data_IF_105077327017
#
_entry.id   IF_105077327017
#
_cell.length_a   1.000
_cell.length_b   1.000
_cell.length_c   1.000
_cell.angle_alpha   90.00
_cell.angle_beta   90.00
_cell.angle_gamma   90.00
#
_symmetry.space_group_name_H-M   'P 1'
#
loop_
_entity.id
_entity.type
_entity.pdbx_description
1 polymer ?
#
# COMPACT_ATOMS: atom_id res chain seq x y z
N UNK A 1 12.37 -22.47 -19.74
CA UNK A 1 11.28 -20.82 -19.74
C UNK A 1 12.00 -19.85 -19.47
N UNK A 2 11.83 -18.79 -19.86
CA UNK A 2 12.53 -17.51 -19.91
C UNK A 2 11.16 -16.35 -18.71
N UNK A 3 11.94 -16.16 -17.91
CA UNK A 3 10.63 -15.53 -17.02
C UNK A 3 11.20 -13.80 -17.18
N UNK A 4 9.96 -13.01 -17.30
CA UNK A 4 10.15 -11.58 -16.72
C UNK A 4 9.78 -11.07 -15.26
N UNK A 5 10.18 -10.31 -14.75
CA UNK A 5 9.10 -9.57 -13.87
C UNK A 5 9.28 -8.21 -13.56
N UNK A 6 7.75 -7.46 -13.85
CA UNK A 6 7.45 -6.33 -13.62
C UNK A 6 6.95 -5.75 -12.13
N UNK A 7 7.38 -4.23 -11.72
CA UNK A 7 7.14 -3.87 -10.36
C UNK A 7 6.71 -2.18 -10.74
N UNK A 8 5.72 -1.85 -10.93
CA UNK A 8 5.70 0.13 -10.83
C UNK A 8 5.85 0.01 -9.45
N UNK A 9 6.93 1.33 -8.99
CA UNK A 9 7.07 1.68 -7.98
C UNK A 9 8.33 2.00 -7.40
N UNK A 10 8.68 1.84 -6.01
CA UNK A 10 10.22 1.16 -5.52
C UNK A 10 10.09 -0.28 -5.14
N UNK A 11 11.43 -0.66 -4.92
CA UNK A 11 12.08 -2.04 -5.33
C UNK A 11 11.32 -3.11 -4.40
N UNK A 12 11.26 -2.57 -3.00
CA UNK A 12 10.34 -2.96 -2.42
C UNK A 12 9.07 -4.00 -2.44
N UNK A 13 8.43 -3.37 -3.59
CA UNK A 13 7.41 -4.05 -3.95
C UNK A 13 7.23 -5.12 -4.82
N UNK A 14 8.31 -5.48 -4.80
CA UNK A 14 8.91 -7.07 -5.09
C UNK A 14 9.31 -8.07 -4.53
N UNK A 15 9.13 -7.72 -3.03
CA UNK A 15 8.97 -8.86 -2.25
C UNK A 15 8.57 -10.24 -2.37
N UNK A 16 7.56 -10.16 -2.71
CA UNK A 16 6.53 -11.00 -3.02
C UNK A 16 6.94 -12.05 -3.88
N UNK A 17 6.97 -11.11 -5.10
CA UNK A 17 7.19 -12.34 -6.25
C UNK A 17 8.87 -12.82 -6.09
N UNK A 18 9.74 -11.81 -5.59
CA UNK A 18 11.09 -12.75 -5.36
C UNK A 18 11.09 -13.74 -4.80
N UNK A 19 9.96 -13.75 -3.14
CA UNK A 19 10.09 -15.09 -2.46
C UNK A 19 9.89 -16.36 -3.28
N UNK A 20 8.38 -15.68 -3.79
CA UNK A 20 7.60 -17.20 -4.96
C UNK A 20 8.38 -17.86 -5.62
N UNK A 21 9.60 -16.82 -6.37
CA UNK A 21 10.79 -17.29 -7.62
C UNK A 21 11.53 -18.55 -6.33
N UNK A 22 12.49 -17.70 -5.53
CA UNK A 22 12.75 -18.53 -4.31
C UNK A 22 12.50 -19.80 -4.00
N UNK A 23 11.43 -19.79 -3.82
CA UNK A 23 10.38 -20.89 -3.18
C UNK A 23 10.57 -21.75 -4.55
N UNK A 24 9.84 -21.43 -5.62
CA UNK A 24 9.89 -22.28 -6.96
C UNK A 24 10.95 -22.76 -7.41
N UNK A 25 12.09 -22.37 -7.01
CA UNK A 25 13.12 -22.67 -7.83
C UNK A 25 13.82 -22.01 -9.30
N UNK A 26 13.21 -20.72 -9.38
CA UNK A 26 13.27 -20.12 -10.31
C UNK A 26 13.23 -18.85 -10.13
N UNK A 27 14.23 -18.35 -11.53
CA UNK A 27 14.63 -16.74 -11.74
C UNK A 27 14.19 -16.12 -12.81
N UNK A 28 13.77 -15.02 -12.53
CA UNK A 28 13.18 -13.84 -13.03
C UNK A 28 14.33 -12.49 -13.59
N UNK A 29 14.11 -11.54 -14.86
CA UNK A 29 14.80 -10.78 -15.44
C UNK A 29 13.70 -10.29 -15.42
N UNK A 30 14.59 -8.37 -14.45
CA UNK A 30 13.59 -7.50 -14.53
C UNK A 30 13.11 -7.47 -15.65
N UNK A 31 11.79 -7.29 -16.54
CA UNK A 31 11.34 -6.48 -17.82
C UNK A 31 11.39 -5.27 -17.66
N UNK A 32 11.12 -4.71 -19.11
CA UNK A 32 11.68 -3.58 -19.75
C UNK A 32 10.58 -3.54 -20.75
N UNK A 33 10.14 -2.22 -21.62
CA UNK A 33 9.81 -1.93 -23.14
C UNK A 33 10.26 -2.70 -24.12
N UNK A 34 11.79 -3.42 -23.79
CA UNK A 34 12.36 -3.92 -25.33
C UNK A 34 12.61 -5.09 -24.73
N UNK A 35 12.77 -5.72 -23.47
CA UNK A 35 12.35 -7.24 -23.52
C UNK A 35 11.42 -8.03 -23.40
N UNK A 36 10.15 -7.21 -23.14
CA UNK A 36 8.75 -7.83 -22.54
C UNK A 36 8.92 -9.03 -23.89
N UNK A 37 8.20 -8.76 -24.84
CA UNK A 37 8.51 -9.97 -25.82
C UNK A 37 9.11 -11.00 -25.85
N UNK A 38 10.39 -11.15 -25.02
CA UNK A 38 11.28 -12.16 -25.31
C UNK A 38 11.09 -13.24 -24.32
N UNK A 39 10.04 -13.20 -23.14
CA UNK A 39 9.66 -13.69 -22.21
C UNK A 39 8.51 -14.51 -22.19
N UNK A 40 8.72 -15.84 -21.85
CA UNK A 40 7.78 -17.11 -22.20
C UNK A 40 6.44 -16.73 -21.13
N UNK A 41 6.98 -16.10 -19.88
CA UNK A 41 6.01 -15.64 -18.96
C UNK A 41 6.29 -14.28 -18.10
N UNK A 42 5.37 -13.51 -18.27
CA UNK A 42 5.42 -12.17 -17.20
C UNK A 42 4.89 -12.45 -16.21
N UNK A 43 5.21 -12.13 -14.92
CA UNK A 43 5.30 -11.89 -13.77
C UNK A 43 5.00 -10.44 -13.55
N UNK A 44 3.49 -9.96 -12.90
CA UNK A 44 3.35 -8.32 -12.79
C UNK A 44 3.06 -8.53 -11.29
N UNK A 45 3.56 -7.16 -10.32
CA UNK A 45 3.33 -7.07 -9.41
C UNK A 45 2.56 -6.15 -9.02
N UNK A 46 1.37 -6.08 -8.62
CA UNK A 46 0.21 -4.79 -9.07
C UNK A 46 -0.30 -4.35 -7.31
N UNK A 47 0.61 -3.66 -6.40
CA UNK A 47 0.20 -2.96 -5.11
C UNK A 47 -0.61 -2.02 -5.26
N UNK A 48 -0.26 -0.81 -6.08
CA UNK A 48 -1.07 0.19 -5.99
C UNK A 48 -2.29 0.64 -6.87
N UNK A 49 -3.45 0.88 -6.76
CA UNK A 49 -4.71 1.24 -7.78
C UNK A 49 -4.46 1.59 -8.88
N UNK A 50 -2.77 2.33 -9.27
CA UNK A 50 -2.35 3.16 -10.34
C UNK A 50 -1.41 1.86 -10.87
N UNK A 51 -1.16 0.76 -10.40
CA UNK A 51 -0.33 0.37 -10.92
C UNK A 51 -1.05 -0.66 -12.41
N UNK A 52 -2.83 -0.70 -12.57
CA UNK A 52 -3.12 -1.47 -13.87
C UNK A 52 -2.47 -0.21 -14.92
N UNK A 53 -3.28 0.96 -14.82
CA UNK A 53 -2.51 2.22 -15.95
C UNK A 53 -1.45 2.41 -16.35
N UNK A 54 -0.51 1.62 -15.43
CA UNK A 54 1.27 1.95 -16.04
C UNK A 54 1.00 0.46 -16.38
N UNK A 55 0.52 -0.59 -16.18
CA UNK A 55 0.78 -1.95 -16.91
C UNK A 55 -0.07 -1.81 -18.50
N UNK A 56 -1.37 -1.15 -18.33
CA UNK A 56 -1.79 -0.98 -19.95
C UNK A 56 -0.51 0.42 -20.92
N UNK A 57 -0.10 1.46 -19.69
CA UNK A 57 0.99 1.63 -21.02
C UNK A 57 1.86 1.25 -21.24
N UNK A 58 2.43 0.52 -20.14
CA UNK A 58 3.79 -0.73 -20.32
C UNK A 58 3.55 -1.82 -21.85
N UNK A 59 2.71 -1.90 -21.60
CA UNK A 59 1.83 -3.06 -23.03
C UNK A 59 1.98 -2.60 -24.28
N UNK A 60 1.40 -0.93 -24.01
CA UNK A 60 1.93 -0.32 -25.87
C UNK A 60 2.77 -0.11 -26.21
N UNK A 61 3.56 0.59 -25.38
CA UNK A 61 4.89 1.02 -25.17
C UNK A 61 5.81 -0.59 -25.86
N UNK A 62 5.35 -1.79 -24.87
CA UNK A 62 6.14 -2.97 -25.16
C UNK A 62 5.61 -3.57 -26.45
N UNK A 63 4.59 -3.22 -26.75
CA UNK A 63 3.68 -3.68 -28.01
C UNK A 63 3.41 -5.24 -27.91
N UNK A 64 2.87 -5.30 -26.61
CA UNK A 64 2.67 -7.16 -26.01
C UNK A 64 0.64 -6.63 -26.70
N UNK A 65 0.04 -5.57 -26.88
CA UNK A 65 -1.31 -5.87 -27.23
C UNK A 65 -1.58 -5.74 -28.45
N UNK A 66 -0.87 -5.53 -29.45
CA UNK A 66 -1.27 -5.52 -30.95
C UNK A 66 -0.70 -7.57 -31.22
N UNK A 67 -0.16 -8.34 -30.66
CA UNK A 67 0.72 -9.90 -30.94
C UNK A 67 0.28 -10.30 -29.39
N UNK A 68 -0.96 -10.48 -29.09
CA UNK A 68 -1.39 -11.36 -27.31
C UNK A 68 -0.80 -12.30 -27.64
N UNK A 69 -1.45 -13.72 -29.10
CA UNK A 69 -1.22 -14.67 -28.89
C UNK A 69 0.55 -15.12 -29.15
N UNK A 70 1.48 -14.20 -30.00
CA UNK A 70 3.04 -14.71 -29.76
C UNK A 70 3.54 -14.10 -28.39
N UNK A 71 2.57 -13.32 -27.46
CA UNK A 71 3.62 -12.48 -26.09
C UNK A 71 3.63 -13.51 -24.65
N UNK A 72 4.44 -13.07 -23.97
CA UNK A 72 4.31 -14.02 -22.65
C UNK A 72 2.92 -13.86 -22.16
N UNK A 73 2.80 -15.14 -21.48
CA UNK A 73 2.15 -15.55 -20.94
C UNK A 73 2.03 -14.61 -19.22
N UNK A 74 0.78 -13.79 -19.08
CA UNK A 74 0.85 -12.68 -18.55
C UNK A 74 0.02 -12.96 -17.29
N UNK A 75 0.95 -13.03 -16.26
CA UNK A 75 0.41 -13.46 -14.62
C UNK A 75 0.38 -12.11 -13.71
N UNK A 76 -0.65 -11.93 -13.59
CA UNK A 76 -0.65 -10.63 -12.06
C UNK A 76 -1.07 -11.14 -10.84
N UNK A 77 -0.29 -10.72 -9.67
CA UNK A 77 -0.45 -11.10 -8.62
C UNK A 77 -0.27 -9.40 -8.02
N UNK A 78 0.11 -9.48 -6.54
CA UNK A 78 -0.47 -8.73 -5.36
C UNK A 78 -1.73 -8.36 -4.86
N UNK A 79 -1.45 -7.36 -4.01
CA UNK A 79 -2.51 -6.68 -3.39
C UNK A 79 -3.93 -6.15 -4.06
N UNK A 80 -3.44 -5.12 -5.36
CA UNK A 80 -4.30 -4.81 -6.05
C UNK A 80 -4.93 -5.77 -6.88
N UNK A 81 -4.47 -6.86 -7.35
CA UNK A 81 -4.75 -7.99 -8.17
C UNK A 81 -5.71 -8.64 -7.39
N UNK A 82 -5.49 -8.73 -6.14
CA UNK A 82 -6.12 -9.52 -5.12
C UNK A 82 -8.18 -8.79 -4.84
N UNK A 83 -7.83 -7.45 -4.80
CA UNK A 83 -9.11 -6.42 -4.52
C UNK A 83 -9.93 -5.89 -6.01
N UNK A 84 -9.57 -5.98 -6.99
CA UNK A 84 -9.88 -5.83 -8.13
C UNK A 84 -9.44 -6.83 -9.34
N UNK A 85 -9.88 -8.57 -9.43
CA UNK A 85 -9.44 -9.27 -9.88
C UNK A 85 -10.27 -9.06 -11.71
N UNK A 86 -11.36 -9.29 -11.41
CA UNK A 86 -11.75 -8.76 -12.58
C UNK A 86 -11.02 -7.56 -13.96
N UNK A 87 -10.72 -6.34 -13.06
CA UNK A 87 -10.01 -5.30 -13.70
C UNK A 87 -8.55 -6.03 -14.42
N UNK A 88 -8.00 -6.18 -13.42
CA UNK A 88 -6.40 -7.33 -13.64
C UNK A 88 -6.87 -8.00 -14.89
N UNK A 89 -7.82 -8.62 -15.35
CA UNK A 89 -7.91 -10.11 -16.01
C UNK A 89 -8.81 -9.38 -17.18
N UNK A 90 -8.50 -8.00 -17.57
CA UNK A 90 -8.69 -7.37 -18.84
C UNK A 90 -7.24 -7.28 -19.57
N UNK A 91 -6.29 -7.14 -18.59
CA UNK A 91 -5.03 -7.41 -19.12
C UNK A 91 -3.75 -8.23 -18.83
N UNK A 92 -4.51 -9.38 -18.11
CA UNK A 92 -3.50 -10.64 -17.79
C UNK A 92 -4.26 -12.30 -18.69
N UNK A 93 -3.33 -12.83 -18.67
CA UNK A 93 -4.09 -14.17 -19.12
C UNK A 93 -4.49 -15.05 -17.19
N UNK A 94 -3.50 -14.70 -16.92
CA UNK A 94 -4.16 -15.51 -15.24
C UNK A 94 -4.34 -14.33 -14.17
N UNK A 95 -4.58 -13.91 -13.09
CA UNK A 95 -4.52 -13.25 -12.07
C UNK A 95 -4.91 -14.12 -10.62
N UNK A 96 -3.31 -14.34 -9.70
CA UNK A 96 -3.51 -14.93 -8.47
C UNK A 96 -3.90 -13.96 -7.72
N UNK A 97 -4.81 -14.62 -6.70
CA UNK A 97 -5.54 -13.97 -6.12
C UNK A 97 -4.47 -14.45 -4.09
N UNK A 98 -4.17 -13.53 -3.38
CA UNK A 98 -3.55 -13.71 -2.57
C UNK A 98 -2.37 -14.07 -1.85
N UNK A 99 -1.73 -14.95 -1.42
CA UNK A 99 -0.29 -15.34 -1.23
C UNK A 99 0.41 -16.48 -2.03
N UNK A 100 0.88 -15.94 -3.10
CA UNK A 100 1.27 -17.05 -4.22
C UNK A 100 2.56 -17.77 -3.88
N UNK A 101 3.48 -17.62 -2.81
CA UNK A 101 4.36 -18.22 -2.25
C UNK A 101 4.49 -20.07 -2.20
N UNK A 102 3.42 -20.60 -2.22
CA UNK A 102 3.60 -22.27 -2.09
C UNK A 102 2.09 -22.77 -3.87
N UNK A 103 2.08 -21.87 -4.19
CA UNK A 103 1.45 -21.91 -5.40
C UNK A 103 2.24 -21.61 -7.05
N UNK A 104 3.25 -20.85 -7.31
CA UNK A 104 3.50 -19.95 -8.19
C UNK A 104 4.71 -20.95 -9.11
N UNK A 105 5.07 -22.32 -8.15
CA UNK A 105 6.12 -23.31 -8.93
C UNK A 105 4.95 -24.36 -10.26
N UNK A 106 3.71 -24.50 -9.18
CA UNK A 106 2.86 -25.18 -9.98
C UNK A 106 2.56 -24.65 -11.44
N UNK A 107 1.88 -23.28 -11.21
CA UNK A 107 1.47 -22.71 -11.90
C UNK A 107 2.65 -22.33 -13.51
N UNK A 108 3.97 -22.04 -12.92
CA UNK A 108 5.31 -22.44 -13.89
C UNK A 108 5.35 -23.25 -14.70
N UNK A 109 5.12 -24.74 -13.67
CA UNK A 109 5.57 -25.99 -14.64
C UNK A 109 4.69 -26.34 -15.14
N UNK A 110 3.42 -25.84 -14.92
CA UNK A 110 2.32 -26.23 -15.89
C UNK A 110 2.31 -25.48 -17.46
N UNK A 111 2.57 -24.21 -17.09
CA UNK A 111 3.00 -23.21 -18.42
C UNK A 111 4.30 -23.62 -19.47
N UNK A 112 5.35 -24.00 -18.78
CA UNK A 112 6.28 -24.57 -19.18
C UNK A 112 6.05 -26.09 -19.98
N UNK A 113 4.97 -26.67 -19.40
CA UNK A 113 4.72 -27.79 -20.21
C UNK A 113 3.89 -27.49 -21.62
N UNK A 114 3.56 -26.15 -21.60
CA UNK A 114 2.76 -26.11 -22.50
C UNK A 114 1.08 -25.97 -21.87
N UNK A 115 0.57 -26.30 -21.30
CA UNK A 115 -0.34 -26.35 -20.38
C UNK A 115 -1.19 -25.05 -19.92
N UNK A 116 -2.71 -25.41 -19.30
CA UNK A 116 -3.48 -23.84 -18.36
C UNK A 116 -2.98 -24.74 -17.13
N UNK A 117 -2.73 -23.44 -16.60
CA UNK A 117 -2.31 -23.63 -14.77
C UNK A 117 -4.12 -23.90 -14.70
N UNK A 118 -3.76 -24.92 -13.36
CA UNK A 118 -4.99 -25.40 -12.90
C UNK A 118 -5.40 -25.10 -11.71
N UNK A 119 -4.48 -23.99 -10.64
CA UNK A 119 -4.75 -23.10 -9.28
C UNK A 119 -5.66 -22.56 -9.37
N UNK A 120 -6.38 -23.68 -8.62
CA UNK A 120 -7.52 -22.94 -7.94
C UNK A 120 -7.50 -21.47 -6.95
N UNK A 121 -6.66 -20.93 -7.13
CA UNK A 121 -6.29 -19.32 -6.72
C UNK A 121 -6.10 -18.71 -7.87
N UNK A 122 -6.59 -19.07 -9.10
CA UNK A 122 -6.28 -18.24 -10.38
C UNK A 122 -7.48 -18.13 -10.99
N UNK A 123 -7.48 -16.60 -11.29
CA UNK A 123 -8.80 -15.51 -11.94
C UNK A 123 -8.78 -15.53 -13.39
N UNK A 124 -9.27 -15.62 -14.87
CA UNK A 124 -9.50 -14.64 -15.78
C UNK A 124 -10.36 -14.61 -16.43
N UNK A 125 -10.06 -13.48 -17.37
CA UNK A 125 -11.88 -13.31 -17.90
C UNK A 125 -12.88 -14.35 -18.14
N UNK A 126 -13.71 -14.41 -17.78
CA UNK A 126 -14.87 -15.40 -18.33
C UNK A 126 -15.08 -16.73 -16.85
N UNK A 127 -14.29 -16.83 -15.92
CA UNK A 127 -14.09 -17.69 -14.68
C UNK A 127 -15.34 -17.17 -13.93
N UNK A 128 -16.86 -17.64 -13.72
CA UNK A 128 -17.68 -17.28 -13.09
C UNK A 128 -18.09 -16.82 -11.79
N UNK A 129 -16.63 -17.23 -11.12
CA UNK A 129 -16.37 -16.82 -9.70
C UNK A 129 -15.09 -16.59 -9.28
N UNK A 130 -14.89 -15.67 -8.60
CA UNK A 130 -13.41 -14.83 -8.21
C UNK A 130 -13.36 -15.96 -6.77
N UNK A 131 -11.80 -16.47 -7.08
CA UNK A 131 -11.48 -17.64 -5.56
C UNK A 131 -11.30 -16.35 -4.67
N UNK A 132 -11.41 -17.57 -3.89
CA UNK A 132 -10.97 -16.46 -2.58
C UNK A 132 -9.71 -16.46 -2.05
N UNK A 133 -9.21 -15.71 -1.68
CA UNK A 133 -7.78 -15.07 -1.60
C UNK A 133 -6.89 -16.31 -0.55
N UNK A 134 -5.66 -16.85 -1.27
CA UNK A 134 -4.78 -17.86 -0.96
C UNK A 134 -4.06 -17.41 0.20
N UNK A 135 -4.06 -17.60 1.56
CA UNK A 135 -3.17 -18.14 2.62
C UNK A 135 -1.63 -18.96 2.77
N UNK A 136 -0.96 -18.20 2.52
CA UNK A 136 0.20 -19.03 2.73
C UNK A 136 1.23 -18.45 4.28
N UNK A 137 1.97 -19.81 5.10
CA UNK A 137 2.39 -19.68 6.04
C UNK A 137 3.95 -18.76 5.45
N UNK A 138 4.34 -17.44 6.03
CA UNK A 138 5.04 -16.47 6.28
C UNK A 138 6.36 -17.19 6.71
N UNK A 139 7.13 -17.09 4.96
CA UNK A 139 8.49 -17.82 5.30
C UNK A 139 9.91 -17.07 5.68
N UNK A 140 10.84 -17.31 6.67
CA UNK A 140 12.20 -16.39 6.42
C UNK A 140 12.59 -15.67 4.74
N UNK A 141 13.13 -15.02 4.66
CA UNK A 141 13.55 -15.01 3.40
C UNK A 141 14.16 -13.49 3.26
N UNK A 142 15.40 -13.11 3.18
CA UNK A 142 16.35 -12.07 2.82
C UNK A 142 16.27 -11.50 1.60
N UNK A 143 15.26 -10.43 1.12
CA UNK A 143 15.66 -10.03 -0.22
C UNK A 143 16.64 -8.68 -0.52
N UNK A 144 17.97 -9.26 -1.42
CA UNK A 144 18.45 -8.19 -1.25
C UNK A 144 18.08 -7.28 -2.19
N UNK A 145 18.05 -5.68 -2.20
CA UNK A 145 17.71 -4.50 -2.77
C UNK A 145 18.90 -4.33 -4.00
N UNK A 146 18.73 -4.23 -5.22
CA UNK A 146 19.66 -3.98 -6.13
C UNK A 146 19.82 -2.75 -6.48
N UNK A 147 19.20 -1.53 -6.29
CA UNK A 147 19.43 -0.51 -6.37
C UNK A 147 19.34 0.76 -4.93
N UNK A 148 19.44 0.42 -4.18
CA UNK A 148 18.74 1.35 -2.88
C UNK A 148 19.74 1.35 -1.74
N UNK A 149 21.33 1.26 -2.27
CA UNK A 149 22.24 0.61 -1.42
C UNK A 149 22.07 -0.70 -0.51
N UNK A 150 22.92 -1.01 0.73
CA UNK A 150 23.26 -2.09 0.89
C UNK A 150 21.69 -2.61 1.80
N UNK A 151 20.74 -2.38 1.65
CA UNK A 151 19.64 -2.62 2.69
C UNK A 151 19.11 -3.66 2.25
N UNK A 152 19.11 -4.59 3.34
CA UNK A 152 18.27 -6.15 3.16
C UNK A 152 16.78 -5.94 3.78
N UNK A 153 15.59 -6.77 3.13
CA UNK A 153 14.43 -6.81 3.26
C UNK A 153 14.19 -7.93 3.67
N UNK A 154 13.49 -7.47 5.21
CA UNK A 154 13.38 -9.38 5.53
C UNK A 154 11.39 -8.80 6.51
N UNK A 155 10.66 -9.79 5.71
CA UNK A 155 9.07 -10.15 6.19
C UNK A 155 9.13 -10.39 7.46
N UNK A 156 8.34 -9.97 8.28
CA UNK A 156 8.16 -11.03 10.23
C UNK A 156 7.01 -11.24 10.56
N UNK A 157 6.06 -10.66 9.41
CA UNK A 157 4.76 -11.25 9.49
C UNK A 157 3.76 -11.06 8.32
N UNK A 158 2.72 -11.31 8.13
CA UNK A 158 1.49 -11.01 7.75
C UNK A 158 -0.10 -10.92 7.84
N UNK A 159 -0.78 -10.43 7.10
CA UNK A 159 -1.80 -10.26 7.53
C UNK A 159 -1.95 -8.84 9.03
N UNK A 160 -3.23 -8.77 9.48
CA UNK A 160 -3.07 -7.82 10.68
C UNK A 160 -3.61 -7.99 11.44
N UNK A 161 -3.31 -8.29 12.84
CA UNK A 161 -4.42 -8.19 14.30
C UNK A 161 -5.09 -6.86 14.32
N UNK A 162 -5.29 -6.00 13.73
CA UNK A 162 -6.00 -4.94 13.93
C UNK A 162 -7.40 -4.83 12.78
N UNK A 163 -8.56 -4.20 13.26
CA UNK A 163 -9.67 -4.35 12.08
C UNK A 163 -9.93 -2.44 11.89
N UNK A 164 -8.93 -1.69 11.82
CA UNK A 164 -9.23 -0.90 11.08
C UNK A 164 -9.78 -1.00 9.82
N UNK A 165 -11.18 0.06 9.77
CA UNK A 165 -12.09 -0.23 9.16
C UNK A 165 -11.90 0.43 7.69
N UNK A 166 -10.65 1.31 7.36
CA UNK A 166 -10.21 1.53 6.05
C UNK A 166 -9.59 0.31 5.28
N UNK A 167 -8.81 0.28 6.04
CA UNK A 167 -7.63 -0.92 5.21
C UNK A 167 -7.88 -2.04 5.41
N UNK A 168 -7.04 -2.20 3.53
CA UNK A 168 -7.64 -4.11 2.98
C UNK A 168 -7.00 -4.70 4.13
N UNK A 169 -5.42 -4.68 4.38
CA UNK A 169 -5.14 -5.70 4.80
C UNK A 169 -5.57 -6.64 5.83
N UNK A 170 -6.28 -5.34 6.91
CA UNK A 170 -7.23 -6.46 8.20
C UNK A 170 -8.86 -6.90 7.59
N UNK A 171 -8.88 -6.87 6.70
CA UNK A 171 -9.84 -7.79 5.93
C UNK A 171 -9.76 -8.82 5.35
N UNK A 172 -8.76 -8.57 4.15
CA UNK A 172 -8.06 -10.07 3.67
C UNK A 172 -7.68 -10.82 4.67
N UNK A 173 -6.58 -10.91 5.05
CA UNK A 173 -5.85 -12.24 5.64
C UNK A 173 -6.03 -12.15 6.79
N UNK A 174 -5.41 -13.38 7.94
CA UNK A 174 -5.43 -13.53 8.97
C UNK A 174 -3.72 -13.38 9.36
N UNK A 175 -3.36 -12.72 10.32
CA UNK A 175 -2.46 -12.53 10.70
C UNK A 175 -1.63 -13.84 11.28
N UNK A 176 -0.33 -14.14 10.79
CA UNK A 176 0.73 -15.24 10.53
C UNK A 176 1.89 -14.68 10.77
N UNK A 177 2.94 -14.80 11.43
CA UNK A 177 3.99 -14.63 11.92
C UNK A 177 5.18 -15.41 11.35
N UNK A 178 6.40 -15.08 11.00
CA UNK A 178 7.85 -15.53 10.81
C UNK A 178 8.30 -16.08 12.06
N UNK A 179 8.65 -17.77 11.99
CA UNK A 179 8.85 -18.01 13.48
C UNK A 179 10.31 -17.11 13.57
N UNK A 180 10.73 -16.60 14.83
CA UNK A 180 11.39 -15.37 15.59
C UNK A 180 13.16 -16.05 15.39
N UNK A 181 13.07 -17.52 15.53
CA UNK A 181 14.19 -18.21 15.63
C UNK A 181 14.86 -17.83 13.97
N UNK A 182 13.76 -18.33 13.04
CA UNK A 182 14.18 -18.69 11.35
C UNK A 182 14.56 -16.36 10.71
N UNK A 183 14.04 -15.72 11.67
CA UNK A 183 14.48 -14.26 11.67
C UNK A 183 15.55 -14.19 12.30
N UNK A 184 15.95 -14.29 13.30
CA UNK A 184 17.44 -14.30 13.81
C UNK A 184 18.59 -15.12 12.97
N UNK A 185 18.25 -16.45 12.57
CA UNK A 185 19.09 -17.41 11.91
C UNK A 185 19.58 -16.29 10.63
N UNK A 186 18.62 -15.42 9.83
CA UNK A 186 18.66 -14.53 8.74
C UNK A 186 19.51 -13.51 9.04
N UNK A 187 19.42 -12.88 10.30
CA UNK A 187 20.09 -11.48 10.71
C UNK A 187 21.86 -12.10 11.28
N UNK A 188 21.91 -13.11 11.78
CA UNK A 188 23.13 -14.10 11.84
C UNK A 188 23.91 -13.75 10.74
N UNK A 189 23.14 -15.09 9.49
CA UNK A 189 23.96 -14.45 8.72
C UNK A 189 23.79 -13.33 7.66
N UNK A 190 23.47 -12.16 7.91
CA UNK A 190 23.61 -11.16 7.33
C UNK A 190 24.99 -10.19 8.71
N UNK A 191 25.36 -10.65 9.46
CA UNK A 191 26.07 -10.06 10.19
C UNK A 191 27.95 -10.94 9.91
N UNK A 192 27.54 -12.00 9.63
CA UNK A 192 28.96 -12.91 8.91
C UNK A 192 28.97 -12.57 7.77
N UNK A 193 28.25 -12.08 6.65
CA UNK A 193 28.11 -11.53 5.26
C UNK A 193 28.59 -9.82 5.77
N UNK A 194 28.99 -9.40 6.44
CA UNK A 194 29.55 -7.83 6.62
C UNK A 194 28.14 -7.17 6.84
N UNK A 195 26.86 -7.87 6.51
CA UNK A 195 25.49 -6.96 5.70
C UNK A 195 25.17 -6.11 6.82
N UNK A 196 25.30 -5.08 7.51
CA UNK A 196 24.96 -4.34 8.66
C UNK A 196 23.76 -3.54 8.71
N UNK A 197 22.97 -3.62 7.13
CA UNK A 197 21.92 -2.45 7.17
C UNK A 197 20.91 -3.29 6.85
N UNK A 198 19.62 -3.18 7.29
CA UNK A 198 18.04 -4.33 6.95
C UNK A 198 17.23 -3.18 7.08
N UNK A 199 16.05 -4.02 6.66
CA UNK A 199 14.55 -3.09 7.19
C UNK A 199 14.21 -4.92 7.86
N UNK A 200 12.71 -4.91 9.07
CA UNK A 200 12.41 -5.66 9.00
C UNK A 200 11.01 -5.03 8.51
N UNK A 201 10.10 -5.71 7.87
CA UNK A 201 8.72 -5.10 7.76
C UNK A 201 7.50 -6.16 7.79
N UNK A 202 6.26 -5.34 8.39
CA UNK A 202 5.12 -6.14 8.22
C UNK A 202 3.90 -5.00 8.66
N UNK A 203 2.87 -5.18 8.00
CA UNK A 203 1.69 -4.52 8.76
C UNK A 203 1.86 -3.29 9.82
N UNK A 204 2.36 -4.13 10.85
CA UNK A 204 2.46 -4.11 12.42
C UNK A 204 3.22 -4.96 12.99
N UNK A 205 4.81 -4.49 12.54
CA UNK A 205 5.99 -5.54 13.37
C UNK A 205 6.63 -5.70 14.74
N UNK A 206 5.87 -4.44 15.64
CA UNK A 206 5.82 -4.44 17.05
C UNK A 206 5.15 -5.19 17.55
N UNK A 207 3.98 -6.02 17.06
CA UNK A 207 2.88 -7.24 17.46
C UNK A 207 3.72 -8.10 17.11
N UNK A 208 4.80 -8.40 16.60
CA UNK A 208 5.49 -9.72 16.74
C UNK A 208 5.83 -10.28 17.92
N UNK A 209 5.16 -11.61 18.11
CA UNK A 209 5.61 -11.97 19.60
C UNK A 209 7.00 -12.12 19.92
N UNK A 210 7.75 -12.59 19.45
CA UNK A 210 9.01 -12.59 19.52
C UNK A 210 9.75 -11.40 19.27
N UNK A 211 9.21 -9.92 18.92
CA UNK A 211 9.53 -9.06 18.98
C UNK A 211 11.05 -8.36 19.66
N UNK A 212 11.06 -8.81 21.03
CA UNK A 212 12.06 -8.89 22.04
C UNK A 212 13.27 -9.53 21.85
N UNK A 213 13.25 -10.54 21.42
CA UNK A 213 14.45 -11.46 20.63
C UNK A 213 15.28 -10.91 20.06
N UNK A 214 14.02 -10.72 18.80
CA UNK A 214 14.58 -10.20 17.58
C UNK A 214 15.35 -9.14 17.80
N UNK A 215 14.77 -8.14 18.50
CA UNK A 215 15.56 -6.73 18.96
C UNK A 215 16.87 -7.06 19.66
N UNK A 216 16.54 -7.70 20.55
CA UNK A 216 17.98 -8.33 21.51
C UNK A 216 19.26 -8.74 20.33
N UNK A 217 18.50 -9.57 19.52
CA UNK A 217 19.61 -10.33 18.25
C UNK A 217 20.59 -9.08 17.27
N UNK A 218 18.95 -8.30 17.10
CA UNK A 218 20.02 -6.90 16.51
C UNK A 218 21.05 -5.95 16.76
N UNK A 219 20.53 -5.77 18.17
CA UNK A 219 21.61 -5.38 19.31
C UNK A 219 22.90 -5.93 19.15
N UNK A 220 22.92 -7.72 19.80
CA UNK A 220 24.43 -8.08 19.70
C UNK A 220 25.08 -8.57 18.83
N UNK A 221 24.30 -8.29 17.75
CA UNK A 221 24.96 -8.73 16.09
C UNK A 221 25.05 -7.05 15.73
N UNK A 222 24.94 -6.14 16.38
CA UNK A 222 25.05 -4.79 15.90
C UNK A 222 25.09 -4.30 14.08
N UNK A 223 23.93 -5.04 14.41
CA UNK A 223 23.04 -4.56 12.94
C UNK A 223 22.22 -3.40 12.92
N UNK A 224 21.72 -3.05 11.94
CA UNK A 224 20.95 -1.41 11.47
C UNK A 224 19.72 -1.81 11.18
N UNK A 225 18.63 -2.10 11.73
CA UNK A 225 17.06 -1.52 11.05
C UNK A 225 16.50 -0.08 10.74
N UNK A 226 16.78 0.18 9.51
CA UNK A 226 16.21 0.84 9.54
C UNK A 226 14.70 1.40 9.02
N UNK A 227 13.54 -0.19 9.18
CA UNK A 227 12.08 0.47 9.14
C UNK A 227 11.98 1.30 10.64
N UNK A 228 11.17 2.56 9.85
CA UNK A 228 10.33 3.21 10.37
C UNK A 228 8.69 3.45 10.75
N UNK A 229 8.25 2.48 10.22
CA UNK A 229 6.86 2.06 9.93
C UNK A 229 6.19 2.02 11.05
N UNK A 230 5.40 1.94 12.39
CA UNK A 230 4.72 1.79 13.26
C UNK A 230 3.32 2.15 13.66
N UNK A 231 2.87 1.55 14.42
CA UNK A 231 1.40 2.35 15.39
C UNK A 231 1.55 3.35 16.41
N UNK A 232 1.06 4.05 16.88
CA UNK A 232 1.13 5.15 17.38
C UNK A 232 1.54 4.55 18.95
N UNK A 233 0.73 3.36 19.23
CA UNK A 233 1.05 2.60 20.53
C UNK A 233 1.92 2.56 20.86
N UNK A 234 3.07 1.79 19.79
CA UNK A 234 4.38 0.97 19.44
C UNK A 234 5.71 2.04 19.42
N UNK A 235 5.04 3.39 19.12
CA UNK A 235 6.01 4.54 18.62
C UNK A 235 7.53 4.86 19.50
N UNK A 236 7.52 4.23 20.80
CA UNK A 236 8.52 4.17 21.89
C UNK A 236 8.67 2.88 21.65
N UNK A 237 8.60 1.91 20.87
CA UNK A 237 9.31 0.63 20.49
C UNK A 237 10.14 0.55 19.15
N UNK A 238 10.17 1.72 18.69
CA UNK A 238 10.99 1.96 17.53
C UNK A 238 12.07 2.50 17.91
N UNK A 239 13.10 1.13 17.89
CA UNK A 239 14.55 1.24 17.95
C UNK A 239 15.45 1.75 16.79
N UNK A 240 15.49 2.98 16.91
CA UNK A 240 16.26 3.69 15.59
C UNK A 240 18.27 3.86 16.50
N UNK A 241 19.26 3.45 15.50
CA UNK A 241 20.70 3.88 16.61
C UNK A 241 20.76 5.69 16.85
N UNK A 242 21.32 5.71 17.67
CA UNK A 242 21.68 7.07 18.97
C UNK A 242 21.93 8.02 18.10
N UNK A 243 22.14 7.88 16.65
CA UNK A 243 22.30 9.06 15.92
C UNK A 243 20.77 9.77 14.95
N UNK A 244 20.13 9.24 14.90
CA UNK A 244 18.81 9.48 14.14
C UNK A 244 17.70 8.44 14.03
N UNK A 245 16.41 9.31 14.85
CA UNK A 245 15.67 8.68 15.22
C UNK A 245 14.12 9.30 14.02
N UNK A 246 13.79 8.11 13.00
CA UNK A 246 12.49 8.42 12.52
C UNK A 246 11.45 7.54 12.79
N UNK A 247 10.70 8.32 13.24
CA UNK A 247 8.83 7.24 13.00
C UNK A 247 8.05 7.92 11.80
N UNK A 248 7.30 6.72 11.14
CA UNK A 248 6.22 6.69 10.31
C UNK A 248 4.96 6.01 10.76
N UNK A 249 3.94 7.39 11.38
CA UNK A 249 3.07 6.41 11.95
C UNK A 249 1.50 7.04 11.31
N UNK A 250 0.53 6.28 11.70
CA UNK A 250 -1.00 6.63 11.12
C UNK A 250 -1.53 7.18 12.39
N UNK A 251 -2.04 8.63 12.15
CA UNK A 251 -2.95 8.91 13.40
C UNK A 251 -4.62 8.32 12.70
N UNK A 252 -4.50 8.68 11.39
CA UNK A 252 -6.00 8.57 10.96
C UNK A 252 -6.79 9.82 10.32
N UNK A 253 -7.81 9.54 11.61
CA UNK A 253 -9.14 10.59 11.39
C UNK A 253 -8.36 11.63 12.32
N UNK A 254 -9.26 13.16 12.03
CA UNK A 254 -8.11 14.44 11.91
C UNK A 254 -9.08 14.52 13.51
N UNK A 255 -9.90 14.32 13.66
CA UNK A 255 -10.48 14.59 15.38
C UNK A 255 -10.58 12.89 16.48
N UNK A 256 -11.09 12.73 17.60
CA UNK A 256 -10.90 12.12 18.30
C UNK A 256 -12.43 11.18 17.98
N UNK A 257 -13.30 11.92 17.25
CA UNK A 257 -14.83 11.30 16.89
C UNK A 257 -14.36 9.92 15.55
N UNK A 258 -13.87 10.84 14.77
CA UNK A 258 -13.49 10.01 13.25
C UNK A 258 -12.28 9.13 13.84
N UNK A 259 -11.43 9.15 14.70
CA UNK A 259 -10.57 8.00 14.91
C UNK A 259 -10.82 6.77 15.87
N UNK A 260 -11.79 7.51 16.86
CA UNK A 260 -12.52 6.15 17.32
C UNK A 260 -13.76 5.51 16.68
N UNK A 261 -14.03 6.29 15.44
CA UNK A 261 -15.33 5.78 14.06
C UNK A 261 -14.07 4.66 13.40
N UNK A 262 -13.01 4.77 13.49
CA UNK A 262 -12.27 3.54 12.45
C UNK A 262 -11.51 2.54 13.05
N UNK A 263 -11.87 2.68 14.30
CA UNK A 263 -10.84 1.96 14.85
C UNK A 263 -9.58 2.17 15.68
N UNK A 264 -9.11 3.28 15.70
CA UNK A 264 -8.09 4.50 16.34
C UNK A 264 -8.58 4.97 17.58
N UNK A 265 -8.50 4.79 18.67
CA UNK A 265 -9.02 5.34 19.96
C UNK A 265 -7.90 5.88 20.61
N UNK A 266 -7.09 7.14 20.07
CA UNK A 266 -6.36 8.22 20.39
C UNK A 266 -6.69 9.25 20.50
N UNK A 267 -6.78 9.87 21.93
CA UNK A 267 -7.11 11.31 22.25
C UNK A 267 -6.00 11.74 21.64
N UNK A 268 -6.18 13.65 21.75
CA UNK A 268 -5.14 14.45 21.71
C UNK A 268 -4.10 14.02 22.44
N UNK A 269 -4.59 13.93 23.80
CA UNK A 269 -3.21 13.66 25.13
C UNK A 269 -2.81 12.82 24.90
N UNK A 270 -3.20 11.67 24.40
CA UNK A 270 -2.16 10.62 24.22
C UNK A 270 -1.40 10.70 22.78
N UNK A 271 -1.81 11.31 22.10
CA UNK A 271 -0.77 11.70 20.86
C UNK A 271 0.38 12.47 21.30
N UNK A 272 0.16 13.34 22.04
CA UNK A 272 1.02 14.04 22.28
C UNK A 272 2.27 13.43 23.56
N UNK A 273 1.45 12.82 24.49
CA UNK A 273 2.17 11.88 25.38
C UNK A 273 3.36 11.15 24.73
N UNK A 274 2.69 10.52 23.75
CA UNK A 274 3.70 9.56 22.73
C UNK A 274 4.60 10.14 22.09
N UNK A 275 4.55 11.14 21.50
CA UNK A 275 5.33 11.74 20.49
C UNK A 275 6.24 12.77 21.27
N UNK A 276 5.72 13.59 22.80
CA UNK A 276 6.44 13.89 23.55
C UNK A 276 7.82 12.70 24.29
N UNK A 277 7.03 11.58 24.66
CA UNK A 277 8.28 10.58 25.43
C UNK A 277 9.33 10.04 23.93
N UNK A 278 9.01 9.96 23.07
CA UNK A 278 9.59 9.45 22.13
C UNK A 278 10.82 10.85 21.35
N UNK A 279 10.16 11.82 22.15
CA UNK A 279 11.48 13.05 21.18
C UNK A 279 12.31 12.80 22.82
N UNK A 280 11.43 12.87 23.90
CA UNK A 280 12.49 13.32 24.57
C UNK A 280 13.80 12.13 25.21
N UNK A 281 13.58 10.92 24.69
CA UNK A 281 14.14 9.92 24.75
C UNK A 281 15.46 9.69 23.79
N UNK A 282 15.51 10.88 23.24
CA UNK A 282 16.39 11.19 21.60
C UNK A 282 17.26 12.15 22.08
N UNK A 283 18.74 11.78 22.12
CA UNK A 283 19.88 12.81 21.49
C UNK A 283 19.70 13.39 20.77
N UNK A 284 18.89 13.46 19.86
CA UNK A 284 18.88 14.29 17.98
C UNK A 284 17.90 14.72 18.26
N UNK A 285 17.53 15.64 16.98
CA UNK A 285 15.89 15.74 16.39
C UNK A 285 15.80 14.92 15.84
N UNK A 286 14.69 14.48 16.14
CA UNK A 286 13.80 13.13 15.31
C UNK A 286 12.72 13.92 14.21
N UNK A 287 12.78 12.72 13.35
CA UNK A 287 12.07 13.19 12.21
C UNK A 287 10.39 11.94 11.94
N UNK A 288 9.35 12.95 11.84
CA UNK A 288 8.18 11.70 12.26
C UNK A 288 7.38 12.57 11.01
N UNK A 289 6.89 11.60 10.56
CA UNK A 289 5.85 11.41 9.64
C UNK A 289 4.36 11.11 10.21
N UNK A 290 2.76 12.12 9.81
CA UNK A 290 2.20 11.76 10.93
C UNK A 290 1.04 11.81 9.46
N UNK A 291 0.25 10.06 9.38
CA UNK A 291 -0.73 10.34 8.50
C UNK A 291 -1.56 10.21 8.96
N UNK A 292 -2.70 11.37 8.20
CA UNK A 292 -4.07 11.30 8.17
C UNK A 292 -5.28 10.81 7.03
N UNK A 293 -6.38 10.86 7.18
CA UNK A 293 -7.35 10.70 6.38
C UNK A 293 -8.68 11.82 6.70
N UNK A 294 -8.79 12.50 5.44
CA UNK A 294 -9.99 13.44 5.48
C UNK A 294 -10.93 12.58 4.95
N UNK A 295 -11.74 13.46 4.87
CA UNK A 295 -13.54 12.74 4.10
C UNK A 295 -13.74 11.45 4.73
N UNK A 296 -13.49 11.49 6.08
CA UNK A 296 -14.16 9.88 6.53
C UNK A 296 -15.47 10.84 7.22
N UNK A 297 -16.89 9.61 6.98
CA UNK A 297 -18.09 9.22 7.44
C UNK A 297 -17.96 9.93 8.53
N UNK A 298 -19.33 11.16 8.76
CA UNK A 298 -19.46 12.35 9.19
C UNK A 298 -18.04 13.16 9.62
N UNK A 299 -16.92 13.46 8.89
CA UNK A 299 -16.49 14.34 9.55
C UNK A 299 -17.29 16.00 9.11
N UNK A 300 -17.02 16.97 9.61
CA UNK A 300 -17.70 18.15 10.29
C UNK A 300 -16.59 19.17 9.92
N UNK A 301 -17.06 20.65 10.14
CA UNK A 301 -16.11 21.53 10.51
C UNK A 301 -15.03 21.82 11.74
N UNK A 302 -16.00 21.28 13.06
CA UNK A 302 -15.38 20.87 14.49
C UNK A 302 -14.35 20.05 14.33
N UNK A 303 -14.20 18.74 13.24
CA UNK A 303 -13.17 18.28 13.19
C UNK A 303 -11.87 18.74 12.82
N UNK A 304 -11.99 19.50 12.17
CA UNK A 304 -11.15 20.18 11.77
C UNK A 304 -10.40 21.43 12.46
N UNK A 305 -11.17 22.02 13.19
CA UNK A 305 -10.58 22.79 14.82
C UNK A 305 -10.21 21.87 15.62
N UNK A 306 -10.52 20.75 15.81
CA UNK A 306 -9.76 19.98 17.00
C UNK A 306 -8.28 19.64 16.01
N UNK A 307 -8.49 19.42 14.85
CA UNK A 307 -7.31 18.99 14.34
C UNK A 307 -6.35 20.38 14.29
N UNK A 308 -6.66 21.38 14.23
CA UNK A 308 -5.79 22.34 14.02
C UNK A 308 -5.52 23.46 15.82
N UNK A 309 -6.18 22.60 16.62
CA UNK A 309 -5.62 22.70 18.24
C UNK A 309 -4.65 21.59 18.29
N UNK A 310 -4.62 20.28 17.89
CA UNK A 310 -3.72 19.35 18.39
C UNK A 310 -2.44 19.99 17.67
N UNK A 311 -2.29 20.52 16.57
CA UNK A 311 -1.12 21.52 15.96
C UNK A 311 -0.38 22.61 16.74
N UNK A 312 -1.53 23.09 16.92
CA UNK A 312 -1.40 24.58 18.13
C UNK A 312 -0.98 23.61 19.26
N UNK A 313 -1.10 22.67 19.99
CA UNK A 313 -0.53 21.99 21.39
C UNK A 313 0.74 21.68 20.82
N UNK A 314 0.59 21.01 19.72
CA UNK A 314 2.25 20.32 19.23
C UNK A 314 3.60 21.51 19.23
N UNK A 315 2.75 22.66 18.78
CA UNK A 315 3.74 23.87 18.46
C UNK A 315 4.43 24.26 20.03
N UNK A 316 2.81 24.01 20.97
CA UNK A 316 3.36 24.70 21.91
C UNK A 316 4.16 24.14 23.36
N UNK A 317 4.50 23.05 23.01
CA UNK A 317 5.53 21.78 23.73
C UNK A 317 6.48 22.06 23.67
N UNK A 318 7.14 21.72 24.85
CA UNK A 318 8.78 22.26 25.16
C UNK A 318 9.71 21.44 23.46
N UNK A 319 9.54 20.20 24.08
CA UNK A 319 9.99 19.37 22.86
C UNK A 319 9.52 19.51 21.35
N UNK A 320 8.89 20.52 21.03
CA UNK A 320 8.77 20.49 19.70
C UNK A 320 9.94 21.20 18.96
N UNK A 321 10.73 21.83 19.38
CA UNK A 321 12.32 22.51 18.58
C UNK A 321 12.43 21.06 18.33
N UNK A 322 12.94 20.30 18.87
CA UNK A 322 13.52 18.93 18.69
C UNK A 322 12.74 17.91 17.91
N UNK A 323 11.48 18.79 16.99
CA UNK A 323 11.20 17.39 16.32
C UNK A 323 11.35 18.05 14.71
N UNK A 324 11.30 17.13 13.47
CA UNK A 324 11.24 17.94 12.30
C UNK A 324 9.41 16.54 12.33
N UNK A 325 8.15 17.63 12.07
CA UNK A 325 7.69 16.42 11.69
C UNK A 325 7.15 16.80 10.37
N UNK A 326 6.76 15.77 9.45
CA UNK A 326 5.72 15.79 8.25
C UNK A 326 4.48 15.47 8.37
N UNK A 327 3.11 16.36 8.70
CA UNK A 327 1.96 15.98 8.43
C UNK A 327 1.73 15.15 7.12
N UNK A 328 1.02 14.09 6.83
CA UNK A 328 0.33 14.00 5.58
C UNK A 328 -1.04 13.70 5.96
N UNK A 329 -1.84 14.28 4.74
CA UNK A 329 -3.08 14.17 5.27
C UNK A 329 -3.77 13.66 3.99
N UNK A 330 -4.08 12.47 3.92
CA UNK A 330 -5.26 11.83 2.63
C UNK A 330 -6.42 12.06 2.40
N UNK A 331 -6.87 11.99 1.88
CA UNK A 331 -8.40 11.61 1.24
C UNK A 331 -8.85 10.69 1.77
N UNK A 332 -9.99 9.84 2.35
CA UNK A 332 -10.48 8.94 2.22
C UNK A 332 -11.02 7.97 0.74
N UNK A 333 -9.79 7.13 1.06
CA UNK A 333 -9.75 6.18 -0.68
C UNK A 333 -10.70 4.92 -0.22
N UNK A 334 -12.27 4.44 -0.32
CA UNK A 334 -12.83 3.55 0.02
C UNK A 334 -12.33 2.07 -0.70
N UNK A 335 -11.92 1.21 -0.27
CA UNK A 335 -11.51 0.38 -0.81
C UNK A 335 -12.47 -1.13 -0.40
N UNK A 336 -12.25 -2.28 -1.68
CA UNK A 336 -13.16 -3.15 -1.33
C UNK A 336 -12.63 -3.85 -0.25
N UNK A 337 -13.13 -4.90 0.42
CA UNK A 337 -12.83 -5.78 1.15
C UNK A 337 -13.08 -5.34 2.81
N UNK A 338 -13.32 -3.66 3.17
CA UNK A 338 -13.65 -2.98 4.27
C UNK A 338 -14.87 -2.16 4.44
N UNK A 339 -14.85 -2.39 5.77
CA UNK A 339 -16.21 -1.47 5.91
C UNK A 339 -16.60 -0.19 5.28
N UNK A 340 -15.35 0.62 4.97
CA UNK A 340 -15.86 1.79 4.15
C UNK A 340 -15.99 1.49 2.72
N UNK A 341 -15.83 0.32 2.24
CA UNK A 341 -16.31 0.37 0.97
C UNK A 341 -16.96 0.88 0.24
N UNK A 342 -18.06 1.56 0.85
CA UNK A 342 -18.97 1.71 0.53
C UNK A 342 -19.42 3.38 0.69
N UNK A 343 -18.08 4.04 1.78
CA UNK A 343 -18.41 5.56 1.72
C UNK A 343 -18.29 6.13 0.68
N UNK A 344 -19.00 7.12 0.80
CA UNK A 344 -19.07 8.54 -0.13
C UNK A 344 -17.59 8.91 -0.50
N UNK A 345 -17.74 9.63 -1.79
CA UNK A 345 -16.18 10.58 -2.25
C UNK A 345 -16.75 11.25 -2.69
N UNK A 346 -15.96 12.64 -1.81
CA UNK A 346 -16.33 13.87 -2.66
C UNK A 346 -14.83 14.38 -3.41
N UNK A 347 -15.08 14.21 -4.65
CA UNK A 347 -13.77 14.16 -5.41
C UNK A 347 -13.47 15.94 -5.59
N UNK A 348 -13.81 16.85 -5.13
CA UNK A 348 -14.08 17.84 -5.82
C UNK A 348 -14.39 19.05 -4.23
N UNK A 349 -13.92 18.15 -3.17
CA UNK A 349 -14.31 19.16 -1.99
C UNK A 349 -12.89 20.15 -1.58
N UNK A 350 -13.42 21.15 -0.97
CA UNK A 350 -12.48 21.93 -0.62
C UNK A 350 -12.07 22.28 0.96
N UNK A 351 -10.82 21.80 1.04
CA UNK A 351 -10.07 21.72 2.78
C UNK A 351 -11.18 23.59 3.40
N UNK A 352 -11.38 23.42 4.82
CA UNK A 352 -11.18 24.20 5.33
C UNK A 352 -10.36 25.66 5.00
N UNK A 353 -10.43 27.19 5.13
CA UNK A 353 -9.12 28.17 4.71
C UNK A 353 -8.57 28.09 6.56
N UNK A 354 -9.04 28.13 7.01
CA UNK A 354 -8.18 28.15 8.98
C UNK A 354 -7.23 27.03 8.38
N UNK A 355 -8.09 25.80 8.32
CA UNK A 355 -6.49 24.36 8.23
C UNK A 355 -5.67 24.57 7.30
N UNK A 356 -5.88 25.66 5.94
CA UNK A 356 -5.10 25.96 4.95
C UNK A 356 -3.94 27.16 4.97
N UNK A 357 -4.70 27.94 5.73
CA UNK A 357 -3.94 28.98 6.59
C UNK A 357 -2.97 28.41 7.61
N UNK A 358 -3.52 27.95 8.52
CA UNK A 358 -2.25 27.39 9.18
C UNK A 358 -1.23 26.64 8.85
N UNK A 359 -1.77 25.35 7.81
CA UNK A 359 -0.36 24.94 7.18
C UNK A 359 0.49 26.18 6.67
N UNK A 360 -0.39 26.72 5.93
CA UNK A 360 0.89 27.57 5.24
C UNK A 360 1.64 28.74 6.00
N UNK A 361 1.10 29.05 6.95
CA UNK A 361 1.83 29.98 8.27
C UNK A 361 3.21 29.12 8.78
N UNK A 362 2.90 27.92 8.98
CA UNK A 362 3.64 26.73 9.13
C UNK A 362 4.12 25.59 8.53
N UNK A 363 4.34 26.30 6.95
CA UNK A 363 5.24 25.72 5.97
C UNK A 363 6.49 25.27 5.87
N UNK A 364 7.16 26.74 6.57
CA UNK A 364 8.76 26.08 6.39
C UNK A 364 8.81 25.59 7.86
N UNK A 365 8.77 25.30 8.80
CA UNK A 365 8.96 24.66 9.65
C UNK A 365 8.41 23.05 9.95
N UNK A 366 7.04 22.70 9.27
CA UNK A 366 6.72 21.50 9.75
C UNK A 366 6.61 21.23 7.46
N UNK A 367 6.90 20.13 7.44
CA UNK A 367 7.00 19.56 5.90
C UNK A 367 6.10 19.08 5.78
N UNK A 368 5.03 19.89 5.61
CA UNK A 368 3.46 19.89 5.57
C UNK A 368 3.59 19.22 3.78
N UNK A 369 2.96 18.19 3.61
CA UNK A 369 2.89 17.49 2.20
C UNK A 369 1.61 17.62 1.64
N UNK A 370 0.27 18.48 2.42
CA UNK A 370 -0.98 18.37 2.02
C UNK A 370 -1.30 18.99 0.43
N UNK A 371 -0.29 20.33 0.50
CA UNK A 371 -0.84 20.96 -1.01
C UNK A 371 -0.38 20.72 -2.14
N UNK A 372 1.00 19.85 -2.16
CA UNK A 372 1.53 18.72 -3.18
C UNK A 372 1.47 17.40 -3.34
N UNK A 373 0.55 16.55 -2.26
CA UNK A 373 0.48 15.24 -2.27
C UNK A 373 -0.58 15.08 -3.98
N UNK A 374 -0.06 14.28 -4.62
CA UNK A 374 -0.69 13.81 -5.78
C UNK A 374 -2.43 13.39 -5.72
N UNK A 375 -2.40 12.76 -4.56
CA UNK A 375 -3.84 12.10 -4.29
C UNK A 375 -4.91 13.13 -4.02
N UNK A 376 -4.83 14.31 -3.91
CA UNK A 376 -5.83 15.35 -3.58
C UNK A 376 -6.21 16.01 -5.01
N UNK A 377 -5.37 16.04 -5.83
CA UNK A 377 -5.65 16.08 -7.35
C UNK A 377 -7.48 15.62 -7.83
N UNK A 378 -8.17 15.60 -7.66
CA UNK A 378 -9.48 15.60 -8.14
C UNK A 378 -10.06 14.30 -9.12
N UNK A 379 -9.18 14.46 -10.28
CA UNK A 379 -8.81 13.60 -11.53
C UNK A 379 -8.01 12.23 -10.94
N UNK A 380 -7.39 12.05 -9.60
CA UNK A 380 -6.87 11.10 -9.18
C UNK A 380 -8.11 10.51 -8.42
N UNK A 381 -8.27 11.14 -7.62
CA UNK A 381 -9.47 10.75 -6.61
C UNK A 381 -10.77 10.38 -7.73
N UNK A 382 -10.69 10.78 -8.88
CA UNK A 382 -11.74 9.80 -9.68
C UNK A 382 -11.41 8.91 -10.21
N UNK A 383 -9.63 8.85 -10.21
CA UNK A 383 -9.70 7.31 -10.89
C UNK A 383 -9.70 6.35 -10.26
N UNK A 384 -9.44 6.89 -8.83
CA UNK A 384 -9.24 5.87 -7.68
C UNK A 384 -10.50 5.02 -7.77
N UNK A 385 -11.92 5.70 -7.46
CA UNK A 385 -12.51 5.53 -7.34
C UNK A 385 -13.59 4.57 -8.32
N UNK A 386 -12.42 5.09 -9.97
CA UNK A 386 -13.50 3.95 -11.12
C UNK A 386 -12.41 2.92 -11.13
N UNK A 387 -11.18 3.15 -10.63
CA UNK A 387 -10.55 1.49 -10.27
C UNK A 387 -11.20 0.55 -9.51
N UNK A 388 -11.36 1.34 -8.18
CA UNK A 388 -12.16 -0.25 -7.01
C UNK A 388 -13.61 -0.04 -7.22
N UNK A 389 -14.73 0.80 -8.20
CA UNK A 389 -16.34 1.03 -7.82
C UNK A 389 -16.52 0.64 -9.65
N UNK A 390 -16.00 0.89 -10.40
CA UNK A 390 -15.93 0.95 -12.28
C UNK A 390 -16.20 -0.79 -12.82
N UNK A 391 -15.51 -2.04 -12.09
CA UNK A 391 -15.83 -3.11 -11.96
C UNK A 391 -14.95 -3.15 -13.84
N UNK A 392 -15.03 -4.38 -14.48
CA UNK A 392 -14.29 -4.52 -15.65
C UNK A 392 -14.22 -3.34 -16.31
N UNK A 393 -15.50 -2.73 -16.82
CA UNK A 393 -15.96 -1.30 -17.72
C UNK A 393 -14.59 -0.25 -17.70
N UNK A 394 -14.48 -0.25 -16.50
CA UNK A 394 -13.42 0.71 -16.26
C UNK A 394 -12.03 0.62 -16.97
N UNK A 395 -11.69 -0.62 -17.36
CA UNK A 395 -10.77 -1.08 -18.23
C UNK A 395 -11.14 -0.22 -19.45
N UNK A 396 -12.04 0.30 -20.18
CA UNK A 396 -12.56 0.56 -22.02
C UNK A 396 -11.93 2.20 -21.24
N UNK A 397 -12.16 2.40 -20.33
CA UNK A 397 -11.61 4.07 -20.00
C UNK A 397 -10.10 4.12 -20.03
N UNK A 398 -9.47 3.00 -19.14
CA UNK A 398 -8.29 2.84 -18.59
C UNK A 398 -7.15 3.05 -20.13
N UNK A 399 -7.79 1.88 -21.16
CA UNK A 399 -6.44 1.95 -21.90
C UNK A 399 -6.89 3.30 -23.25
N UNK A 400 -7.78 4.18 -22.79
CA UNK A 400 -7.94 5.20 -23.54
C UNK A 400 -6.98 6.54 -22.99
N UNK A 401 -6.90 6.41 -21.76
CA UNK A 401 -6.45 7.63 -21.26
C UNK A 401 -4.76 7.64 -21.61
N UNK A 402 -4.63 9.07 -21.95
CA UNK A 402 -3.53 9.62 -22.69
C UNK A 402 -2.11 9.28 -21.76
N UNK A 403 -1.28 8.69 -22.16
CA UNK A 403 0.06 8.16 -21.41
C UNK A 403 0.90 9.30 -20.72
N UNK A 404 0.54 10.48 -20.72
CA UNK A 404 1.34 11.14 -20.06
C UNK A 404 0.58 12.03 -18.90
N UNK A 405 -1.02 11.28 -18.72
CA UNK A 405 -1.59 11.54 -17.61
C UNK A 405 -0.83 11.96 -16.05
N UNK A 406 -0.46 11.03 -15.65
CA UNK A 406 0.10 10.90 -14.52
C UNK A 406 2.03 11.33 -14.55
N UNK A 407 2.22 11.27 -15.33
CA UNK A 407 3.40 11.71 -15.55
C UNK A 407 4.38 13.54 -15.24
N UNK A 408 2.79 14.30 -15.27
CA UNK A 408 3.30 15.47 -14.85
C UNK A 408 1.82 15.84 -13.99
N UNK A 409 2.24 16.60 -12.84
CA UNK A 409 1.09 16.84 -11.96
C UNK A 409 0.54 18.28 -12.31
N UNK A 410 -1.10 18.35 -12.71
CA UNK A 410 -1.24 19.36 -12.85
C UNK A 410 -1.45 20.45 -11.96
N UNK A 411 -1.22 21.69 -12.45
CA UNK A 411 -2.03 22.75 -11.32
C UNK A 411 -3.28 22.55 -10.97
N UNK A 412 -3.53 22.67 -9.48
CA UNK A 412 -4.68 22.33 -8.77
C UNK A 412 -6.11 22.75 -9.65
N UNK A 413 -6.26 24.35 -10.45
CA UNK A 413 -6.55 24.39 -11.24
C UNK A 413 -7.14 23.78 -12.72
N UNK A 414 -6.21 23.67 -13.19
CA UNK A 414 -6.16 22.17 -14.11
C UNK A 414 -6.58 20.98 -13.71
N UNK A 415 -6.65 20.86 -12.64
CA UNK A 415 -7.26 19.00 -12.03
C UNK A 415 -8.62 19.30 -12.05
N UNK A 416 -9.22 19.97 -11.71
CA UNK A 416 -10.91 20.00 -11.54
C UNK A 416 -11.51 19.90 -13.14
N UNK A 417 -10.70 20.74 -13.80
CA UNK A 417 -11.58 20.62 -15.31
C UNK A 417 -11.18 19.45 -15.49
N UNK A 418 -9.75 18.44 -15.45
CA UNK A 418 -9.73 17.42 -16.07
C UNK A 418 -10.19 16.32 -15.75
N UNK A 419 -10.42 16.64 -14.09
CA UNK A 419 -11.32 15.37 -13.38
C UNK A 419 -12.78 15.59 -14.14
N UNK A 420 -13.14 16.46 -14.69
CA UNK A 420 -14.67 16.92 -14.86
C UNK A 420 -14.75 16.27 -16.50
N UNK A 421 -13.76 16.38 -17.06
CA UNK A 421 -13.43 16.11 -18.77
C UNK A 421 -13.75 14.56 -18.25
N UNK A 422 -12.41 13.74 -17.62
CA UNK A 422 -12.49 12.71 -17.51
C UNK A 422 -13.83 12.07 -17.30
N UNK A 423 -14.59 12.57 -15.94
CA UNK A 423 -15.79 11.91 -16.07
C UNK A 423 -17.19 11.80 -17.15
N UNK A 424 -16.80 12.88 -17.93
CA UNK A 424 -17.67 12.78 -19.29
C UNK A 424 -17.26 11.49 -20.04
N UNK A 425 -15.98 11.32 -20.21
CA UNK A 425 -15.81 9.90 -20.51
C UNK A 425 -16.00 8.65 -19.71
N UNK A 426 -15.99 8.72 -18.62
CA UNK A 426 -16.07 7.34 -17.76
C UNK A 426 -17.68 7.38 -17.51
N UNK A 427 -18.66 8.12 -17.99
CA UNK A 427 -19.98 8.18 -18.23
C UNK A 427 -20.32 7.85 -19.79
N UNK A 428 -19.33 7.84 -20.65
CA UNK A 428 -19.99 6.68 -21.92
C UNK A 428 -20.33 5.60 -21.88
N UNK A 429 -19.46 4.83 -20.87
CA UNK A 429 -19.07 3.69 -20.75
C UNK A 429 -20.03 2.92 -19.57
N UNK A 430 -21.90 3.75 -19.46
CA UNK A 430 -22.18 3.39 -18.20
C UNK A 430 -21.89 3.86 -17.05
N UNK A 431 -21.06 4.13 -16.42
CA UNK A 431 -20.43 4.37 -15.08
C UNK A 431 -20.50 5.90 -14.77
N UNK A 432 -21.49 5.54 -13.82
CA UNK A 432 -22.46 7.09 -13.57
C UNK A 432 -21.50 7.63 -12.06
N UNK A 433 -21.47 8.99 -11.61
CA UNK A 433 -21.13 9.62 -10.74
C UNK A 433 -22.27 8.95 -9.68
N UNK A 434 -22.80 8.26 -9.83
CA UNK A 434 -23.34 7.53 -8.72
C UNK A 434 -22.63 6.47 -8.50
N UNK A 435 -22.65 5.88 -8.97
CA UNK A 435 -21.40 4.58 -8.83
C UNK A 435 -20.30 4.53 -8.14
N UNK A 436 -19.59 5.56 -8.97
CA UNK A 436 -18.07 6.21 -8.29
C UNK A 436 -18.40 6.67 -6.95
N UNK A 437 -19.10 7.85 -6.49
CA UNK A 437 -18.98 8.37 -5.47
C UNK A 437 -20.19 8.55 -4.44
N UNK A 438 -21.28 7.92 -4.88
CA UNK A 438 -22.15 8.28 -3.64
C UNK A 438 -22.33 6.86 -3.03
N UNK A 439 -22.64 7.07 -1.60
CA UNK A 439 -22.82 6.35 -0.54
C UNK A 439 -23.75 4.96 -0.43
N UNK A 440 -23.47 4.16 -0.43
CA UNK A 440 -24.84 2.52 -0.45
C UNK A 440 -24.84 2.96 1.34
N UNK A 441 -26.39 2.96 1.53
CA UNK A 441 -26.24 2.37 2.97
C UNK A 441 -26.22 1.31 3.73
N UNK A 442 -25.39 0.95 4.82
CA UNK A 442 -24.81 -0.28 5.47
C UNK A 442 -26.07 -1.43 4.90
N UNK A 443 -25.66 -1.95 3.96
CA UNK A 443 -26.70 -3.54 3.57
C UNK A 443 -25.58 -4.83 3.22
N UNK A 444 -24.71 -4.53 4.40
CA UNK A 444 -23.76 -5.43 3.92
C UNK A 444 -24.06 -6.80 5.17
N UNK A 445 -24.75 -7.66 4.23
CA UNK A 445 -24.40 -9.16 5.05
C UNK A 445 -22.96 -9.52 4.79
N UNK A 446 -22.68 -9.70 5.47
CA UNK A 446 -21.06 -10.45 5.87
C UNK A 446 -21.27 -11.55 5.50
N UNK A 447 -19.97 -11.99 4.50
CA UNK A 447 -20.09 -13.62 4.46
C UNK A 447 -20.35 -14.03 5.87
N UNK A 448 -20.84 -15.35 6.14
CA UNK A 448 -20.53 -16.05 7.29
C UNK A 448 -19.55 -16.33 7.37
N UNK A 449 -18.34 -16.14 7.85
CA UNK A 449 -17.12 -16.99 8.28
C UNK A 449 -17.53 -18.44 8.94
N UNK A 450 -18.16 -19.63 8.15
CA UNK A 450 -18.03 -20.57 9.35
C UNK A 450 -16.60 -20.91 10.38
N UNK A 451 -16.99 -20.64 11.34
CA UNK A 451 -15.90 -20.90 12.13
C UNK A 451 -15.39 -22.38 11.82
N UNK A 452 -14.03 -22.64 11.85
CA UNK A 452 -13.44 -23.64 11.99
C UNK A 452 -13.34 -23.97 13.23
N UNK A 453 -13.90 -25.63 13.85
CA UNK A 453 -14.30 -26.01 14.79
C UNK A 453 -13.04 -26.67 14.74
#
# INVERSE_FOLDING_TARGET
MHIGKLCFGADDFQYGVELCLHKAGYTAIKADRYNAKSFDVLLVTMFWFRDIYFFERFRREAGLIENREKGPVVVIGGVQATVTPELCAEVADYVFIGDGDDHLKGILDEIAAGEKPTCEYLYWKGKDKIPEPAECEPSAFAMQKGNLGNTTRIEVARGCKFKCKFCVLSGLKSYREVPAADIIALLEDLAAKKRKIFSLFAPERHFHSGFKEINDAVYRLKLTDVGADTRLENLNKVVTHKRKRNATFGLEGISFKLRKSIGKSFTNDYILEQMGEFTMNSDTVVSMTAYFIADLPGECDEDWLELTDLFERIEAADWSRHINLSPVLNPLSPKPFTPLEHAEVHPFRDYPTKWLNFCRKNNKRWGFRILEAPVWHPWIRVLDALIHRGGPQAYEVIKRMPSKLLSKYPKKVDSVYMAKKFLIEVNKYGITDEMLFAGKPETVKKPERKAKT
#
